data_IF_860465830655
#
_entry.id   IF_860465830655
#
_cell.length_a   1.000
_cell.length_b   1.000
_cell.length_c   1.000
_cell.angle_alpha   90.00
_cell.angle_beta   90.00
_cell.angle_gamma   90.00
#
_symmetry.space_group_name_H-M   'P 1'
#
loop_
_entity.id
_entity.type
_entity.pdbx_description
1 polymer ?
#
# COMPACT_ATOMS: atom_id res chain seq x y z
N UNK A 1 27.07 -34.52 49.41
CA UNK A 1 27.42 -35.26 47.95
C UNK A 1 26.46 -35.79 47.69
N UNK A 2 25.29 -35.90 47.52
CA UNK A 2 24.57 -34.94 47.21
C UNK A 2 24.90 -34.60 45.65
N UNK A 3 24.07 -35.35 44.46
CA UNK A 3 24.06 -34.75 43.25
C UNK A 3 23.49 -35.74 42.46
N UNK A 4 22.03 -35.89 43.25
CA UNK A 4 20.31 -35.37 41.86
C UNK A 4 20.56 -35.56 40.68
N UNK A 5 20.52 -36.22 40.12
CA UNK A 5 19.78 -36.55 38.03
C UNK A 5 18.88 -35.51 38.31
N UNK A 6 19.58 -34.16 37.33
CA UNK A 6 18.78 -33.39 36.98
C UNK A 6 18.09 -33.64 35.14
N UNK A 7 16.93 -33.93 35.03
CA UNK A 7 15.74 -33.87 34.01
C UNK A 7 16.44 -33.03 32.82
N UNK A 8 15.94 -32.80 31.66
CA UNK A 8 16.82 -32.13 30.58
C UNK A 8 15.80 -32.67 29.26
N UNK A 9 14.38 -32.68 29.34
CA UNK A 9 13.15 -32.73 28.66
C UNK A 9 13.50 -31.50 27.29
N UNK A 10 14.08 -31.51 26.42
CA UNK A 10 13.64 -30.26 25.18
C UNK A 10 12.77 -30.27 25.01
N UNK A 11 12.41 -28.63 25.46
CA UNK A 11 11.01 -28.32 25.32
C UNK A 11 11.49 -27.30 23.49
N UNK A 12 10.92 -28.03 22.59
CA UNK A 12 10.89 -27.42 21.08
C UNK A 12 9.46 -26.68 21.57
N UNK A 13 10.38 -24.94 21.77
CA UNK A 13 9.40 -24.26 21.64
C UNK A 13 9.09 -23.90 20.07
N UNK A 14 8.04 -24.13 19.70
CA UNK A 14 7.13 -23.90 18.54
C UNK A 14 6.71 -22.41 18.56
N UNK A 15 8.08 -21.74 17.93
CA UNK A 15 7.49 -20.71 17.69
C UNK A 15 6.98 -20.28 16.22
N UNK A 16 5.58 -20.50 16.41
CA UNK A 16 4.76 -19.89 15.31
C UNK A 16 4.50 -18.67 15.49
N UNK A 17 5.39 -18.03 14.21
CA UNK A 17 4.98 -16.69 13.30
C UNK A 17 4.07 -16.73 13.20
N UNK A 18 3.17 -15.75 14.54
CA UNK A 18 2.22 -14.81 14.13
C UNK A 18 2.27 -13.62 13.01
N UNK A 19 2.28 -14.37 11.28
CA UNK A 19 1.69 -13.59 10.68
C UNK A 19 0.54 -12.57 10.84
N UNK A 20 -0.01 -11.54 11.84
CA UNK A 20 -0.53 -10.99 12.11
C UNK A 20 -0.59 -9.89 10.70
N UNK A 21 -0.63 -10.46 9.74
CA UNK A 21 -1.21 -9.47 8.33
C UNK A 21 -2.78 -9.45 8.54
N UNK A 22 -3.13 -8.49 9.91
CA UNK A 22 -4.83 -7.99 10.04
C UNK A 22 -4.72 -7.09 9.31
N UNK A 23 -5.22 -7.08 7.54
CA UNK A 23 -4.97 -6.04 6.98
C UNK A 23 -6.92 -5.57 7.35
N UNK A 24 -6.27 -4.48 8.59
CA UNK A 24 -7.93 -3.86 8.52
C UNK A 24 -8.83 -3.29 7.99
N UNK A 25 -9.97 -3.68 7.60
CA UNK A 25 -10.93 -3.79 6.68
C UNK A 25 -11.45 -2.64 6.92
N UNK A 26 -11.23 -1.39 6.88
CA UNK A 26 -12.08 -0.29 7.33
C UNK A 26 -13.12 -0.02 6.56
N UNK A 27 -13.31 -0.84 5.37
CA UNK A 27 -14.04 -0.26 4.69
C UNK A 27 -15.57 -0.45 4.65
N UNK A 28 -15.62 -1.23 5.94
CA UNK A 28 -17.10 -1.44 6.30
C UNK A 28 -17.35 -0.35 7.46
N UNK A 29 -16.46 0.84 8.15
CA UNK A 29 -16.52 1.58 8.90
C UNK A 29 -16.80 2.64 8.16
N UNK A 30 -16.55 3.06 7.18
CA UNK A 30 -16.52 4.23 5.98
C UNK A 30 -17.56 3.90 5.50
N UNK A 31 -18.85 4.49 5.56
CA UNK A 31 -20.53 4.37 4.87
C UNK A 31 -19.98 5.34 3.46
N UNK A 32 -18.86 5.97 3.44
CA UNK A 32 -18.83 7.08 2.24
C UNK A 32 -17.23 6.74 1.34
N UNK A 33 -17.93 6.91 0.00
CA UNK A 33 -17.16 5.76 -0.73
C UNK A 33 -15.78 7.11 -1.24
N UNK A 34 -16.07 8.16 -0.71
CA UNK A 34 -15.31 9.79 -0.80
C UNK A 34 -14.26 9.88 0.27
N UNK A 35 -14.59 9.25 1.30
CA UNK A 35 -14.40 9.86 2.80
C UNK A 35 -13.28 8.50 2.79
N UNK A 36 -13.67 7.20 2.43
CA UNK A 36 -12.79 6.05 2.45
C UNK A 36 -11.56 6.32 1.74
N UNK A 37 -11.80 6.76 -0.20
CA UNK A 37 -10.90 7.33 -0.33
C UNK A 37 -9.62 8.43 0.12
N UNK A 38 -10.15 8.92 0.83
CA UNK A 38 -9.58 10.56 1.53
C UNK A 38 -8.60 9.48 2.86
N UNK A 39 -9.59 8.95 3.46
CA UNK A 39 -8.52 8.13 4.49
C UNK A 39 -7.07 7.38 3.95
N UNK A 40 -8.11 6.39 2.63
CA UNK A 40 -7.14 5.48 2.18
C UNK A 40 -5.56 6.36 1.46
N UNK A 41 -6.18 7.14 1.03
CA UNK A 41 -5.27 8.01 0.30
C UNK A 41 -4.19 9.04 1.60
N UNK A 42 -4.45 9.48 2.39
CA UNK A 42 -3.91 9.61 3.54
C UNK A 42 -2.96 8.79 4.20
N UNK A 43 -3.41 7.13 4.43
CA UNK A 43 -2.78 6.45 4.86
C UNK A 43 -1.48 6.15 4.01
N UNK A 44 -1.71 6.10 2.78
CA UNK A 44 -0.87 6.12 1.55
C UNK A 44 0.40 6.95 1.72
N UNK A 45 0.07 8.18 2.14
CA UNK A 45 1.05 9.10 1.28
C UNK A 45 1.89 9.55 3.27
N UNK A 46 1.28 8.85 4.27
CA UNK A 46 1.64 9.15 5.56
C UNK A 46 2.50 7.60 5.46
N UNK A 47 2.75 6.71 5.09
CA UNK A 47 3.70 5.87 4.34
C UNK A 47 4.73 5.75 3.92
N UNK A 48 4.49 6.81 2.54
CA UNK A 48 5.38 7.07 1.66
C UNK A 48 6.26 8.33 2.60
N UNK A 49 5.73 9.03 3.61
CA UNK A 49 6.29 10.13 3.88
C UNK A 49 7.20 9.51 4.69
N UNK A 50 6.55 8.56 5.67
CA UNK A 50 7.33 7.79 7.09
C UNK A 50 8.99 6.96 6.04
N UNK A 51 8.92 6.89 4.94
CA UNK A 51 9.54 5.70 4.25
C UNK A 51 10.70 7.19 3.65
N UNK A 52 10.35 7.97 3.14
CA UNK A 52 11.13 8.93 2.61
C UNK A 52 12.14 9.83 3.71
N UNK A 53 11.22 10.21 4.99
CA UNK A 53 12.33 10.56 6.01
C UNK A 53 12.59 9.65 7.03
N UNK A 54 12.72 8.41 6.38
CA UNK A 54 13.31 7.42 7.06
C UNK A 54 15.36 7.68 6.96
N UNK A 55 15.47 8.74 5.62
CA UNK A 55 16.63 9.02 4.81
C UNK A 55 17.68 10.02 6.09
N UNK A 56 16.87 10.26 6.43
CA UNK A 56 16.71 11.73 6.87
C UNK A 56 17.77 11.11 8.46
N UNK A 57 18.67 11.67 9.04
CA UNK A 57 19.13 12.02 10.45
C UNK A 57 17.97 11.80 11.79
N UNK A 58 18.29 10.97 12.53
CA UNK A 58 17.55 11.26 13.96
C UNK A 58 17.00 12.96 14.43
N UNK A 59 18.27 13.78 14.33
CA UNK A 59 18.34 14.81 14.97
C UNK A 59 17.81 16.09 14.09
N UNK A 60 17.47 15.81 13.10
CA UNK A 60 16.77 16.33 12.02
C UNK A 60 15.60 16.92 12.07
N UNK A 61 15.01 17.86 12.72
CA UNK A 61 13.52 18.35 12.81
C UNK A 61 12.68 18.26 11.79
N UNK A 62 13.11 18.54 10.73
CA UNK A 62 12.38 17.76 9.62
C UNK A 62 11.22 16.80 9.67
N UNK A 63 12.56 15.69 9.85
CA UNK A 63 11.96 14.20 10.15
C UNK A 63 10.78 14.57 11.22
N UNK A 64 11.04 15.11 12.18
CA UNK A 64 9.98 15.41 13.43
C UNK A 64 8.58 15.35 12.86
N UNK A 65 8.66 16.23 12.20
CA UNK A 65 7.75 17.36 11.77
C UNK A 65 6.73 16.88 11.12
N UNK A 66 7.94 16.21 10.04
CA UNK A 66 6.98 15.69 8.44
C UNK A 66 6.11 14.78 9.84
N UNK A 67 6.80 13.89 10.06
CA UNK A 67 6.00 12.40 10.84
C UNK A 67 4.79 13.04 11.68
N UNK A 68 5.04 14.50 12.47
CA UNK A 68 3.39 14.13 13.36
C UNK A 68 2.83 14.87 12.20
N UNK A 69 2.98 15.67 11.34
CA UNK A 69 1.90 15.92 10.26
C UNK A 69 1.13 15.51 9.61
N UNK A 70 2.00 14.09 9.03
CA UNK A 70 1.27 12.92 8.70
C UNK A 70 0.28 12.46 9.67
N UNK A 71 0.50 11.92 11.02
CA UNK A 71 -0.15 11.62 11.68
C UNK A 71 -1.36 12.17 12.13
N UNK A 72 -1.13 13.41 12.39
CA UNK A 72 -2.18 14.52 12.23
C UNK A 72 -3.05 14.87 10.79
N UNK A 73 -2.89 14.81 9.46
CA UNK A 73 -3.47 14.44 8.58
C UNK A 73 -4.63 13.15 8.71
N UNK A 74 -3.41 12.20 9.20
CA UNK A 74 -4.38 10.77 9.37
C UNK A 74 -5.50 10.74 10.29
N UNK A 75 -5.78 11.41 11.45
CA UNK A 75 -6.86 11.72 12.39
C UNK A 75 -7.34 12.47 11.97
N UNK A 76 -7.30 13.66 11.31
CA UNK A 76 -8.81 14.30 10.59
C UNK A 76 -8.85 14.02 9.48
N UNK A 77 -8.33 12.75 8.69
CA UNK A 77 -8.89 12.13 7.49
C UNK A 77 -9.96 10.75 8.10
N UNK A 78 -9.68 10.27 9.68
CA UNK A 78 -10.55 9.43 9.74
C UNK A 78 -11.95 9.54 10.45
N UNK A 79 -12.04 10.93 10.90
CA UNK A 79 -12.65 11.77 11.72
C UNK A 79 -14.32 12.71 10.45
N UNK A 80 -14.85 12.03 9.98
CA UNK A 80 -15.90 12.15 9.06
C UNK A 80 -15.99 14.21 9.85
N UNK A 81 -16.46 14.34 10.77
CA UNK A 81 -16.51 15.63 11.30
C UNK A 81 -15.31 16.76 11.07
N UNK A 82 -14.28 16.61 11.02
CA UNK A 82 -13.39 17.20 10.57
C UNK A 82 -13.13 16.91 8.98
N UNK A 83 -13.83 16.84 8.50
CA UNK A 83 -13.81 16.65 6.68
C UNK A 83 -14.76 17.72 6.06
N UNK A 84 -15.29 18.49 7.00
CA UNK A 84 -16.58 19.55 6.73
C UNK A 84 -15.97 21.25 7.08
N UNK A 85 -16.88 22.06 6.47
CA UNK A 85 -16.90 23.60 6.95
C UNK A 85 -15.28 23.55 6.97
N UNK A 86 -15.07 24.51 8.34
CA UNK A 86 -13.83 25.24 8.54
C UNK A 86 -12.37 24.28 8.88
N UNK A 87 -13.26 22.90 8.89
CA UNK A 87 -11.72 22.12 9.43
C UNK A 87 -11.57 21.39 8.04
N UNK A 88 -11.57 21.67 6.74
CA UNK A 88 -11.35 21.15 5.50
C UNK A 88 -10.68 22.34 5.29
N UNK A 89 -10.35 23.61 5.36
CA UNK A 89 -9.47 24.75 5.18
C UNK A 89 -8.13 24.37 6.49
N UNK A 90 -8.42 23.46 7.55
CA UNK A 90 -6.95 23.23 8.93
C UNK A 90 -6.41 22.18 7.85
N UNK A 91 -7.17 21.42 7.32
CA UNK A 91 -7.13 19.58 6.83
C UNK A 91 -5.47 20.14 5.09
N UNK A 92 -6.06 21.39 4.74
CA UNK A 92 -5.76 22.05 3.79
C UNK A 92 -4.26 22.73 4.10
N UNK A 93 -4.24 23.59 4.93
CA UNK A 93 -3.13 23.96 6.00
C UNK A 93 -2.17 22.74 6.11
N UNK A 94 -2.66 22.03 6.83
CA UNK A 94 -1.57 20.89 6.60
C UNK A 94 -1.12 19.92 5.60
N UNK A 95 -1.95 19.65 4.54
CA UNK A 95 -0.95 19.39 3.49
C UNK A 95 0.26 20.50 2.94
N UNK A 96 -0.04 21.95 2.97
CA UNK A 96 0.50 23.06 2.67
C UNK A 96 2.08 22.97 3.36
N UNK A 97 1.71 23.03 4.65
CA UNK A 97 3.01 22.64 5.71
C UNK A 97 3.94 21.69 5.22
N UNK A 98 3.12 20.30 5.05
CA UNK A 98 4.02 19.49 4.50
C UNK A 98 4.92 19.77 3.46
N UNK A 99 4.28 20.27 2.45
CA UNK A 99 4.63 20.82 0.81
C UNK A 99 5.97 22.07 1.72
N UNK A 100 5.83 22.87 2.28
CA UNK A 100 6.52 23.69 2.77
C UNK A 100 7.65 22.72 3.41
N UNK A 101 7.71 22.01 3.96
CA UNK A 101 8.62 21.77 4.68
C UNK A 101 9.66 20.32 4.06
N UNK A 102 8.91 19.43 3.10
CA UNK A 102 9.39 18.93 2.05
C UNK A 102 10.39 20.13 0.99
N UNK A 103 9.56 21.25 0.88
CA UNK A 103 10.62 22.32 -0.08
C UNK A 103 11.89 22.65 0.54
N UNK A 104 11.62 22.62 1.73
CA UNK A 104 13.00 23.38 2.37
C UNK A 104 13.86 22.26 3.11
N UNK A 105 13.31 21.08 2.89
CA UNK A 105 14.44 19.92 3.41
C UNK A 105 15.12 19.75 1.43
N UNK A 106 14.63 19.68 0.35
CA UNK A 106 14.93 19.79 -1.07
C UNK A 106 15.93 21.19 -0.51
N UNK A 107 15.75 22.00 -0.51
CA UNK A 107 16.75 23.23 -0.78
C UNK A 107 17.65 23.26 0.01
N UNK A 108 18.26 22.21 1.68
CA UNK A 108 18.98 21.51 2.46
C UNK A 108 19.39 20.75 1.72
N UNK A 109 19.31 20.01 0.30
CA UNK A 109 19.63 18.59 -0.21
C UNK A 109 19.56 17.44 0.85
N UNK A 110 18.45 17.81 1.88
CA UNK A 110 17.82 16.75 2.39
C UNK A 110 17.30 15.58 1.84
N UNK A 111 16.55 15.97 1.06
CA UNK A 111 15.48 15.03 0.12
C UNK A 111 15.57 15.48 -1.54
N UNK A 112 15.73 14.73 -2.07
CA UNK A 112 15.92 14.75 -3.83
C UNK A 112 15.04 15.25 -4.06
N UNK A 113 15.04 16.25 -5.12
CA UNK A 113 13.97 17.21 -5.79
C UNK A 113 12.57 16.34 -6.16
N UNK A 114 12.90 15.20 -7.21
CA UNK A 114 12.14 14.44 -7.59
C UNK A 114 10.92 13.47 -6.38
N UNK A 115 11.75 13.47 -5.54
CA UNK A 115 10.62 12.77 -4.06
C UNK A 115 10.21 13.87 -3.50
N UNK A 116 10.25 15.18 -3.54
CA UNK A 116 10.09 16.35 -2.50
C UNK A 116 8.43 17.15 -3.98
N UNK A 117 8.84 16.38 -5.01
CA UNK A 117 7.97 17.43 -6.11
C UNK A 117 6.88 15.96 -5.90
N UNK A 118 7.25 14.68 -6.15
CA UNK A 118 6.24 13.47 -6.04
C UNK A 118 5.10 13.51 -4.64
N UNK A 119 5.79 13.78 -3.81
CA UNK A 119 5.34 13.90 -2.74
C UNK A 119 4.36 15.18 -2.55
N UNK A 120 4.85 16.09 -2.96
CA UNK A 120 4.40 17.30 -2.39
C UNK A 120 2.66 17.66 -3.44
N UNK A 121 3.17 16.70 -4.48
CA UNK A 121 2.02 17.18 -5.81
C UNK A 121 0.83 15.88 -5.00
N UNK A 122 1.06 14.91 -4.79
CA UNK A 122 0.45 13.75 -4.16
C UNK A 122 -0.67 14.80 -3.00
N UNK A 123 0.03 15.28 -1.83
CA UNK A 123 -0.81 16.21 -1.15
C UNK A 123 -1.19 17.17 -1.90
N UNK A 124 -0.97 18.06 -2.39
CA UNK A 124 -1.50 19.12 -3.14
C UNK A 124 -3.10 18.55 -4.14
N UNK A 125 -3.14 17.49 -4.67
CA UNK A 125 -3.72 16.30 -5.33
C UNK A 125 -5.04 15.93 -3.89
N UNK A 126 -4.59 15.44 -2.94
CA UNK A 126 -5.23 15.03 -1.79
C UNK A 126 -5.92 16.30 -1.07
N UNK A 127 -5.81 17.37 -1.02
CA UNK A 127 -6.53 18.96 -0.54
C UNK A 127 -7.57 19.35 -1.18
N UNK A 128 -7.07 19.41 -2.93
CA UNK A 128 -7.78 19.72 -3.42
C UNK A 128 -8.87 18.94 -4.16
N UNK A 129 -8.97 17.41 -3.76
CA UNK A 129 -9.81 16.33 -3.73
C UNK A 129 -11.29 16.81 -2.35
N UNK A 130 -10.45 16.99 -1.28
CA UNK A 130 -11.02 16.65 -0.01
C UNK A 130 -12.11 18.18 0.04
N UNK A 131 -11.19 19.56 -0.58
CA UNK A 131 -12.20 20.72 -0.83
C UNK A 131 -13.14 20.77 -2.19
N UNK A 132 -12.89 19.95 -2.97
CA UNK A 132 -13.86 20.11 -4.71
C UNK A 132 -15.05 18.85 -3.91
N UNK A 133 -15.06 17.72 -3.24
CA UNK A 133 -15.92 16.71 -2.58
C UNK A 133 -16.20 17.55 -1.13
N UNK A 134 -16.10 18.15 -0.81
CA UNK A 134 -16.63 18.52 0.65
C UNK A 134 -18.03 18.20 0.91
N UNK A 135 -18.87 18.18 0.14
CA UNK A 135 -20.64 18.16 0.50
C UNK A 135 -20.34 16.78 0.16
N UNK A 136 -19.96 15.98 -0.83
CA UNK A 136 -20.24 14.55 -0.78
C UNK A 136 -19.40 13.18 0.42
N UNK A 137 -18.57 14.15 0.57
CA UNK A 137 -17.84 13.66 1.96
C UNK A 137 -18.77 13.95 3.14
N UNK A 138 -19.44 14.49 3.14
CA UNK A 138 -20.01 15.10 4.60
C UNK A 138 -21.29 14.59 4.17
N UNK A 139 -22.16 13.66 2.80
CA UNK A 139 -23.33 12.88 2.97
C UNK A 139 -23.29 11.52 3.35
N UNK A 140 -23.88 11.76 4.51
CA UNK A 140 -24.50 10.20 5.37
C UNK A 140 -25.02 9.49 4.39
N UNK A 141 -24.65 8.56 4.02
CA UNK A 141 -25.84 7.41 3.31
C UNK A 141 -26.44 7.04 4.91
N UNK A 142 -27.70 7.66 4.97
CA UNK A 142 -28.17 7.26 5.93
C UNK A 142 -28.84 5.77 5.79
N UNK A 143 -28.27 4.74 6.30
CA UNK A 143 -28.82 3.35 7.07
C UNK A 143 -28.34 2.67 8.29
N UNK A 144 -28.65 3.52 9.14
CA UNK A 144 -28.14 2.69 10.38
C UNK A 144 -29.22 2.74 11.26
N UNK A 145 -30.73 3.80 11.16
CA UNK A 145 -31.34 3.75 12.06
C UNK A 145 -32.19 2.16 12.21
N UNK A 146 -32.09 1.96 10.73
CA UNK A 146 -32.75 0.59 10.78
C UNK A 146 -32.63 -0.79 11.13
N UNK A 147 -31.21 -0.21 11.24
CA UNK A 147 -30.82 -1.89 11.67
C UNK A 147 -30.34 -1.76 13.15
N UNK A 148 -30.77 -0.42 13.87
CA UNK A 148 -30.71 -0.49 15.53
C UNK A 148 -32.13 -0.66 15.90
N UNK A 149 -33.43 -1.07 15.73
CA UNK A 149 -34.72 -1.05 16.19
C UNK A 149 -34.56 -2.84 16.78
N UNK A 150 -33.92 -3.24 16.07
CA UNK A 150 -34.21 -4.79 16.34
C UNK A 150 -33.01 -5.37 17.66
N UNK A 151 -32.59 -4.96 18.24
CA UNK A 151 -31.66 -4.99 19.33
C UNK A 151 -32.16 -4.52 20.89
N UNK A 152 -33.27 -5.33 20.77
CA UNK A 152 -33.73 -5.64 22.46
C UNK A 152 -32.52 -5.18 23.29
N UNK A 153 -31.84 -4.88 24.67
CA UNK A 153 -30.62 -5.30 25.46
C UNK A 153 -31.25 -6.60 25.92
N UNK A 154 -29.71 -7.14 26.03
CA UNK A 154 -29.68 -7.70 27.50
C UNK A 154 -28.38 -7.77 27.69
N UNK A 155 -28.39 -7.11 29.39
CA UNK A 155 -26.85 -7.41 29.86
C UNK A 155 -26.26 -8.57 29.96
N UNK A 156 -25.00 -8.73 30.21
CA UNK A 156 -24.16 -9.68 30.86
C UNK A 156 -23.47 -10.84 30.38
N UNK A 157 -22.10 -11.03 29.97
CA UNK A 157 -21.83 -12.19 30.03
C UNK A 157 -22.45 -13.33 29.66
N UNK A 158 -21.57 -14.81 28.47
CA UNK A 158 -21.00 -15.51 29.03
C UNK A 158 -20.49 -15.89 27.71
N UNK A 159 -19.49 -17.20 28.09
CA UNK A 159 -18.50 -17.94 27.45
C UNK A 159 -18.92 -18.90 26.42
N UNK A 160 -18.63 -19.21 24.98
CA UNK A 160 -18.86 -20.59 24.42
C UNK A 160 -20.07 -20.57 23.42
N UNK A 161 -19.28 -20.45 22.23
CA UNK A 161 -19.54 -22.04 21.30
C UNK A 161 -19.37 -21.79 19.95
N UNK A 162 -18.35 -22.88 19.20
CA UNK A 162 -18.16 -22.90 18.18
C UNK A 162 -19.50 -23.11 17.06
N UNK A 163 -19.72 -23.01 15.75
CA UNK A 163 -20.33 -23.85 15.13
C UNK A 163 -21.02 -22.97 13.83
N UNK A 164 -19.74 -23.39 12.77
CA UNK A 164 -20.28 -23.37 10.96
C UNK A 164 -20.89 -22.31 10.49
N UNK A 165 -20.42 -21.31 9.74
CA UNK A 165 -21.38 -20.47 8.57
C UNK A 165 -21.53 -21.20 7.84
N UNK A 166 -22.63 -21.14 6.67
CA UNK A 166 -23.78 -21.22 5.66
C UNK A 166 -23.16 -19.99 4.87
N UNK A 167 -22.32 -19.96 3.99
CA UNK A 167 -22.22 -19.14 2.37
C UNK A 167 -23.05 -19.70 1.70
N UNK A 168 -24.07 -18.86 1.24
CA UNK A 168 -24.42 -19.27 -0.58
C UNK A 168 -25.92 -18.40 -0.61
N UNK A 169 -25.48 -17.68 -2.17
CA UNK A 169 -26.70 -16.79 -2.50
C UNK A 169 -26.11 -15.07 -2.06
N UNK A 170 -25.51 -14.19 -2.65
CA UNK A 170 -25.99 -13.94 -3.79
C UNK A 170 -24.80 -13.12 -4.66
N UNK A 171 -24.92 -14.09 -5.97
CA UNK A 171 -24.59 -13.53 -7.51
C UNK A 171 -25.07 -12.64 -8.21
N UNK A 172 -24.51 -11.44 -8.04
CA UNK A 172 -24.65 -9.79 -8.67
C UNK A 172 -23.69 -9.75 -10.15
N UNK A 173 -24.29 -10.28 -11.49
CA UNK A 173 -23.63 -9.88 -12.52
C UNK A 173 -23.95 -8.69 -12.99
N UNK A 174 -22.78 -8.08 -13.02
CA UNK A 174 -22.74 -6.63 -13.61
C UNK A 174 -21.38 -6.56 -14.78
N UNK A 175 -21.51 -6.66 -16.42
CA UNK A 175 -20.91 -6.88 -17.40
C UNK A 175 -20.54 -5.87 -17.54
N UNK A 176 -19.37 -5.45 -17.59
CA UNK A 176 -18.49 -4.01 -17.82
C UNK A 176 -17.01 -4.19 -18.60
N UNK A 177 -17.06 -4.44 -19.55
CA UNK A 177 -15.90 -4.46 -20.61
C UNK A 177 -14.45 -4.65 -19.66
N UNK A 178 -13.90 -5.78 -18.98
CA UNK A 178 -12.57 -5.61 -18.21
C UNK A 178 -11.52 -6.18 -19.46
N UNK A 179 -11.23 -5.71 -20.26
CA UNK A 179 -9.90 -5.86 -20.92
C UNK A 179 -8.67 -7.06 -19.92
N UNK A 180 -8.88 -8.36 -20.06
CA UNK A 180 -8.14 -8.68 -19.28
C UNK A 180 -6.70 -8.31 -18.91
N UNK A 181 -6.08 -8.30 -18.01
CA UNK A 181 -4.67 -8.05 -17.62
C UNK A 181 -3.69 -8.76 -17.80
N UNK A 182 -3.99 -9.96 -18.52
CA UNK A 182 -3.13 -11.50 -18.80
C UNK A 182 -3.26 -10.91 -20.57
N UNK A 183 -4.34 -10.36 -20.85
CA UNK A 183 -3.55 -10.21 -22.68
C UNK A 183 -2.50 -9.59 -22.57
N UNK A 184 -2.27 -8.07 -22.12
CA UNK A 184 -1.16 -7.19 -22.25
C UNK A 184 -0.18 -7.96 -21.73
N UNK A 185 0.00 -9.47 -20.93
CA UNK A 185 1.17 -9.42 -20.05
C UNK A 185 1.66 -10.62 -21.46
N UNK A 186 0.82 -11.08 -22.00
CA UNK A 186 1.30 -12.46 -23.38
C UNK A 186 1.72 -11.16 -24.34
N UNK A 187 1.40 -10.85 -24.63
CA UNK A 187 1.98 -9.42 -25.72
C UNK A 187 3.60 -8.84 -25.43
N UNK A 188 3.66 -8.81 -24.25
CA UNK A 188 4.99 -8.16 -23.44
C UNK A 188 6.10 -9.50 -23.32
N UNK A 189 5.59 -10.19 -23.14
CA UNK A 189 6.53 -11.84 -22.71
C UNK A 189 6.83 -12.41 -24.13
N UNK A 190 5.80 -11.90 -25.22
CA UNK A 190 6.28 -12.53 -26.67
C UNK A 190 7.59 -11.36 -27.21
N UNK A 191 7.34 -10.10 -27.07
CA UNK A 191 7.94 -9.25 -27.27
C UNK A 191 9.91 -9.15 -26.49
N UNK A 192 9.69 -10.13 -25.31
CA UNK A 192 10.76 -10.44 -24.42
C UNK A 192 12.01 -11.40 -25.22
N UNK A 193 10.82 -12.57 -25.56
CA UNK A 193 11.12 -13.92 -26.04
C UNK A 193 11.65 -13.37 -27.80
N UNK A 194 11.03 -12.50 -28.29
CA UNK A 194 11.54 -12.26 -29.94
C UNK A 194 13.39 -11.76 -29.60
N UNK A 195 13.35 -11.14 -28.43
CA UNK A 195 14.63 -10.93 -28.36
C UNK A 195 15.86 -12.02 -27.91
N UNK A 196 15.27 -12.92 -27.74
CA UNK A 196 15.88 -13.88 -27.44
C UNK A 196 16.33 -14.73 -28.68
N UNK A 197 15.74 -14.66 -29.74
CA UNK A 197 15.48 -15.42 -30.77
C UNK A 197 16.85 -15.26 -31.66
N UNK A 198 17.62 -14.05 -31.09
CA UNK A 198 18.66 -13.51 -32.66
C UNK A 198 20.00 -13.40 -31.56
N UNK A 199 19.94 -13.12 -30.15
CA UNK A 199 21.20 -13.52 -29.06
C UNK A 199 21.02 -15.01 -28.28
N UNK A 200 22.07 -15.28 -27.62
CA UNK A 200 21.99 -16.33 -26.80
C UNK A 200 22.10 -16.13 -25.57
N UNK A 201 22.99 -15.10 -25.17
CA UNK A 201 23.44 -14.29 -23.86
C UNK A 201 22.77 -12.93 -23.85
N UNK A 202 22.29 -11.96 -22.97
CA UNK A 202 21.49 -11.04 -22.57
C UNK A 202 21.48 -10.56 -21.27
N UNK A 203 22.75 -9.37 -21.06
CA UNK A 203 22.17 -8.65 -20.22
C UNK A 203 21.09 -7.81 -19.94
N UNK A 204 20.07 -7.34 -18.26
CA UNK A 204 19.60 -6.37 -18.07
C UNK A 204 19.47 -5.11 -19.27
N UNK A 205 20.63 -4.66 -19.35
CA UNK A 205 20.47 -3.77 -20.50
C UNK A 205 20.60 -3.77 -22.21
N UNK A 206 20.81 -4.80 -22.62
CA UNK A 206 20.54 -5.02 -23.74
C UNK A 206 18.80 -5.19 -24.14
N UNK A 207 18.17 -6.27 -23.15
CA UNK A 207 16.36 -6.20 -23.26
C UNK A 207 15.96 -4.79 -23.23
N UNK A 208 16.31 -4.74 -22.27
CA UNK A 208 15.63 -2.83 -21.56
C UNK A 208 15.92 -2.16 -22.77
N UNK A 209 16.92 -2.18 -23.94
CA UNK A 209 17.13 -1.17 -24.76
C UNK A 209 16.33 -1.41 -26.36
N UNK A 210 15.92 -3.04 -26.40
CA UNK A 210 15.34 -3.38 -27.63
C UNK A 210 13.53 -3.57 -27.39
N UNK A 211 13.42 -3.65 -25.52
CA UNK A 211 11.46 -3.47 -25.64
C UNK A 211 11.35 -2.35 -25.79
N UNK A 212 10.86 -1.33 -26.42
CA UNK A 212 9.98 -0.13 -26.64
C UNK A 212 9.18 -0.28 -25.66
N UNK A 213 8.76 0.51 -24.80
CA UNK A 213 7.77 1.25 -23.98
C UNK A 213 7.64 0.30 -22.39
N UNK A 214 8.95 -0.29 -22.14
CA UNK A 214 8.74 -0.98 -20.93
C UNK A 214 10.39 -0.31 -19.61
N UNK A 215 9.87 -0.23 -18.38
CA UNK A 215 11.00 -0.04 -17.92
C UNK A 215 11.71 -1.46 -17.21
N UNK A 216 12.93 -0.69 -16.78
CA UNK A 216 13.88 -1.97 -16.91
C UNK A 216 12.97 -2.74 -15.28
N UNK A 217 12.54 -2.58 -14.05
CA UNK A 217 11.89 -2.57 -13.73
C UNK A 217 10.51 -3.60 -13.92
N UNK A 218 10.12 -3.41 -14.97
CA UNK A 218 9.21 -4.20 -15.77
C UNK A 218 9.85 -5.49 -16.32
N UNK A 219 10.84 -4.92 -17.17
CA UNK A 219 11.69 -6.29 -17.76
C UNK A 219 12.00 -7.36 -16.71
N UNK A 220 12.77 -6.95 -15.59
CA UNK A 220 12.78 -7.94 -14.56
C UNK A 220 12.03 -8.26 -13.96
N UNK A 221 10.95 -7.93 -13.76
CA UNK A 221 9.79 -8.92 -13.42
C UNK A 221 9.16 -9.88 -14.52
N UNK A 222 9.37 -9.48 -15.60
CA UNK A 222 8.93 -10.45 -16.49
C UNK A 222 9.81 -11.84 -17.23
N UNK A 223 11.12 -11.27 -16.45
CA UNK A 223 13.04 -11.97 -17.03
C UNK A 223 12.39 -13.26 -15.54
N UNK A 224 12.29 -12.85 -14.52
CA UNK A 224 11.90 -13.61 -13.07
C UNK A 224 11.03 -14.92 -13.41
N UNK A 225 9.95 -14.23 -14.09
CA UNK A 225 8.75 -14.89 -14.34
C UNK A 225 8.73 -15.84 -15.35
N UNK A 226 9.77 -15.87 -16.53
CA UNK A 226 10.17 -16.53 -17.61
C UNK A 226 11.12 -17.61 -16.90
N UNK A 227 12.12 -17.66 -16.08
CA UNK A 227 13.11 -17.85 -15.52
C UNK A 227 12.17 -19.25 -14.41
N UNK A 228 11.49 -18.58 -13.24
CA UNK A 228 10.53 -19.73 -12.48
C UNK A 228 9.52 -20.21 -13.53
N UNK A 229 9.46 -20.54 -14.78
CA UNK A 229 8.24 -21.02 -15.68
C UNK A 229 9.17 -21.93 -16.56
N UNK A 230 10.62 -21.73 -16.21
CA UNK A 230 11.56 -22.63 -16.40
C UNK A 230 12.21 -22.78 -18.09
N UNK A 231 11.43 -21.29 -18.73
CA UNK A 231 11.86 -20.91 -20.38
C UNK A 231 13.30 -19.77 -20.49
N UNK A 232 13.88 -19.66 -19.28
CA UNK A 232 15.27 -19.02 -19.39
C UNK A 232 15.94 -19.24 -18.12
N UNK A 233 17.26 -18.93 -18.53
CA UNK A 233 18.07 -19.50 -17.46
C UNK A 233 18.76 -18.22 -16.84
N UNK A 234 18.94 -18.36 -15.70
CA UNK A 234 19.53 -17.06 -14.89
C UNK A 234 20.92 -17.13 -14.53
N UNK A 235 21.98 -16.21 -15.33
CA UNK A 235 23.15 -16.68 -14.94
C UNK A 235 24.07 -15.14 -14.02
N UNK A 236 24.91 -15.58 -12.62
CA UNK A 236 25.29 -14.32 -12.45
C UNK A 236 24.72 -13.80 -11.43
N UNK A 237 25.50 -13.06 -10.36
CA UNK A 237 24.54 -12.25 -8.75
C UNK A 237 24.33 -11.38 -8.84
N UNK A 238 22.85 -10.72 -8.50
CA UNK A 238 21.96 -9.02 -8.42
C UNK A 238 22.37 -8.08 -9.65
N UNK A 239 23.24 -7.35 -9.69
CA UNK A 239 23.13 -6.90 -11.40
C UNK A 239 23.86 -6.64 -12.48
N UNK A 240 24.33 -7.94 -12.22
CA UNK A 240 25.56 -8.50 -13.20
C UNK A 240 24.81 -9.82 -14.09
N UNK A 241 23.01 -10.03 -13.27
CA UNK A 241 22.66 -11.39 -14.05
C UNK A 241 22.68 -11.22 -15.84
N UNK A 242 22.99 -12.21 -16.11
CA UNK A 242 22.43 -12.35 -17.61
C UNK A 242 21.47 -13.35 -17.90
N UNK A 243 20.78 -13.33 -18.67
CA UNK A 243 19.90 -14.57 -19.38
C UNK A 243 19.86 -14.93 -20.38
N UNK A 244 20.20 -16.22 -20.50
CA UNK A 244 19.67 -17.36 -21.62
C UNK A 244 18.79 -17.96 -21.56
N UNK A 245 18.69 -18.75 -22.90
CA UNK A 245 17.62 -19.17 -23.13
C UNK A 245 17.44 -20.75 -22.29
N UNK A 246 16.96 -21.75 -21.84
CA UNK A 246 17.14 -22.97 -21.49
C UNK A 246 16.76 -23.80 -22.75
#
# INVERSE_FOLDING_TARGET
MSDSIKDNQGNQTNKKTLSVSASFHLGHLLSNGHHAFVVKKSERLASALYVITGFLSPDEPARGRLRSCALDLLNRSTDQAKLHGASIESFGARCMEIGAILETAKAGGLISAMNAKLIGDEYASLASFVRDNQEKISEHVGRIEEALSDLETPNSFSIGHVTKSPLDSLRIKNNTLRIAPQKRQSDRRDLVLAVFKNKEKLSIKDITASVVGCSEKTVQRELLSLVQSGTLIKEGERRWSTYRKA
#
